data_IF_456461439022
#
_entry.id   IF_456461439022
#
_cell.length_a   1.000
_cell.length_b   1.000
_cell.length_c   1.000
_cell.angle_alpha   90.00
_cell.angle_beta   90.00
_cell.angle_gamma   90.00
#
_symmetry.space_group_name_H-M   'P 1'
#
loop_
_entity.id
_entity.type
_entity.pdbx_description
1 polymer ?
#
# COMPACT_ATOMS: atom_id res chain seq x y z
N UNK A 1 8.45 19.53 -1.70
CA UNK A 1 7.92 18.64 -0.16
C UNK A 1 8.58 17.80 0.16
N UNK A 2 8.65 17.48 1.81
CA UNK A 2 9.59 16.62 1.94
C UNK A 2 8.64 14.97 2.59
N UNK A 3 9.11 14.21 1.97
CA UNK A 3 8.33 12.89 2.09
C UNK A 3 9.06 12.37 3.33
N UNK A 4 8.55 11.32 4.07
CA UNK A 4 9.05 10.71 4.62
C UNK A 4 7.94 9.29 4.50
N UNK A 5 8.45 8.33 4.59
CA UNK A 5 8.05 6.98 3.66
C UNK A 5 8.12 6.13 4.29
N UNK A 6 7.18 4.94 5.09
CA UNK A 6 7.11 3.42 5.45
C UNK A 6 6.13 2.69 4.81
N UNK A 7 6.17 1.75 5.09
CA UNK A 7 5.60 0.38 4.60
C UNK A 7 5.26 -0.89 5.14
N UNK A 8 5.01 -2.17 5.23
CA UNK A 8 5.05 -3.00 5.82
C UNK A 8 5.86 -3.24 6.86
N UNK A 9 5.41 -2.19 7.64
CA UNK A 9 6.41 -2.15 8.89
C UNK A 9 5.38 -3.56 10.22
N UNK A 10 3.96 -4.21 10.19
CA UNK A 10 3.43 -5.22 10.55
C UNK A 10 3.51 -5.04 12.06
N UNK A 11 3.17 -4.09 12.31
CA UNK A 11 3.35 -3.84 13.88
C UNK A 11 2.12 -4.78 14.95
N UNK A 12 1.20 -5.81 14.25
CA UNK A 12 1.01 -6.48 14.93
C UNK A 12 1.55 -8.03 14.85
N UNK A 13 2.88 -8.13 14.92
CA UNK A 13 4.06 -9.03 14.77
C UNK A 13 4.85 -8.66 16.03
N UNK A 14 4.93 -7.27 15.99
CA UNK A 14 5.51 -6.47 17.10
C UNK A 14 5.04 -6.24 18.14
N UNK A 15 3.86 -6.07 18.16
CA UNK A 15 3.32 -6.37 19.50
C UNK A 15 3.04 -7.91 20.02
N UNK A 16 2.98 -7.86 21.55
CA UNK A 16 3.27 -8.85 22.43
C UNK A 16 4.59 -9.36 22.52
N UNK A 17 5.99 -9.07 22.39
CA UNK A 17 7.28 -8.60 22.43
C UNK A 17 7.98 -9.69 21.93
N UNK A 18 7.43 -9.85 20.50
CA UNK A 18 8.78 -10.67 19.39
C UNK A 18 9.26 -9.87 18.66
N UNK A 19 10.01 -8.18 19.77
CA UNK A 19 10.70 -7.98 19.10
C UNK A 19 12.10 -8.75 18.55
N UNK A 20 12.58 -9.19 17.33
CA UNK A 20 14.03 -9.77 16.96
C UNK A 20 14.50 -8.83 17.01
N UNK A 21 15.97 -8.93 18.05
CA UNK A 21 16.88 -7.67 18.04
C UNK A 21 16.84 -7.23 17.12
N UNK A 22 17.35 -7.86 16.03
CA UNK A 22 17.93 -7.64 14.68
C UNK A 22 17.38 -7.09 13.69
N UNK A 23 15.64 -6.84 13.92
CA UNK A 23 14.81 -5.93 13.16
C UNK A 23 14.64 -4.70 13.08
N UNK A 24 14.77 -3.78 11.68
CA UNK A 24 15.48 -2.59 11.81
C UNK A 24 14.25 -1.91 12.24
N UNK A 25 13.30 -2.14 12.16
CA UNK A 25 11.70 -1.76 12.42
C UNK A 25 11.77 -1.57 13.76
N UNK A 26 11.05 -0.38 14.73
CA UNK A 26 11.07 -0.83 16.13
C UNK A 26 9.92 -0.67 17.05
N UNK A 27 9.11 0.09 15.80
CA UNK A 27 7.39 -0.12 16.51
C UNK A 27 7.06 1.73 16.98
N UNK A 28 7.78 2.66 16.66
CA UNK A 28 7.69 3.84 16.75
C UNK A 28 8.16 4.56 15.44
N UNK A 29 7.43 5.27 14.81
CA UNK A 29 8.17 6.46 13.40
C UNK A 29 8.59 7.63 14.15
N UNK A 30 10.61 7.48 13.78
CA UNK A 30 11.29 7.86 14.08
C UNK A 30 11.07 9.58 13.90
N UNK A 31 11.73 10.59 14.94
CA UNK A 31 11.78 11.81 14.23
C UNK A 31 12.54 12.40 13.18
N UNK A 32 11.70 12.86 12.37
CA UNK A 32 12.69 13.44 11.11
C UNK A 32 11.88 15.04 10.69
N UNK A 33 12.60 15.50 9.74
CA UNK A 33 12.36 16.81 9.50
C UNK A 33 11.51 17.03 7.70
N UNK A 34 10.63 15.74 8.20
CA UNK A 34 9.17 15.72 6.63
C UNK A 34 8.34 16.54 6.93
N UNK A 35 8.06 16.90 5.71
CA UNK A 35 6.63 17.90 6.08
C UNK A 35 5.57 16.91 5.84
N UNK A 36 5.07 15.33 5.80
CA UNK A 36 4.23 14.31 5.42
C UNK A 36 4.58 13.64 5.55
N UNK A 37 4.58 12.80 6.38
CA UNK A 37 4.47 10.73 6.43
C UNK A 37 3.71 10.33 5.81
N UNK A 38 4.07 9.31 4.76
CA UNK A 38 3.08 8.50 3.84
C UNK A 38 2.98 7.10 4.68
N UNK A 39 2.15 6.05 4.97
CA UNK A 39 2.23 4.96 5.23
C UNK A 39 1.80 4.15 4.22
N UNK A 40 2.17 3.40 3.32
CA UNK A 40 1.74 3.06 2.01
C UNK A 40 1.51 1.47 2.54
N UNK A 41 0.56 1.26 3.41
CA UNK A 41 -0.18 -0.10 3.92
C UNK A 41 0.42 -1.06 4.60
N UNK A 42 0.53 -2.43 5.18
CA UNK A 42 0.88 -3.80 6.00
C UNK A 42 1.44 -2.50 7.21
N UNK A 43 0.45 -1.68 7.81
CA UNK A 43 0.82 -1.16 9.30
C UNK A 43 0.52 -2.12 10.68
N UNK A 44 -0.68 -2.61 10.18
CA UNK A 44 -1.16 -3.15 11.50
C UNK A 44 -2.36 -4.12 11.08
N UNK A 45 -3.04 -4.68 11.80
CA UNK A 45 -4.00 -5.64 11.41
C UNK A 45 -5.47 -4.87 12.02
N UNK A 46 -6.61 -4.83 11.08
CA UNK A 46 -8.29 -4.04 11.59
C UNK A 46 -7.62 -2.04 12.02
N UNK A 47 -8.46 -1.70 13.22
CA UNK A 47 -8.27 -0.72 13.70
C UNK A 47 -7.15 -0.43 14.36
N UNK A 48 -6.44 -1.15 14.78
CA UNK A 48 -4.99 -1.02 15.91
C UNK A 48 -3.64 -0.72 14.80
N UNK A 49 -4.37 -0.49 13.33
CA UNK A 49 -3.51 0.87 12.82
C UNK A 49 -3.48 1.91 13.13
N UNK A 50 -4.96 2.38 12.73
CA UNK A 50 -5.04 3.71 12.48
C UNK A 50 -5.05 4.56 13.95
N UNK A 51 -5.38 3.48 15.02
CA UNK A 51 -5.23 4.28 16.44
C UNK A 51 -3.67 4.12 16.91
N UNK A 52 -2.96 3.57 16.05
CA UNK A 52 -1.23 3.75 16.61
C UNK A 52 -0.69 5.26 15.61
N UNK A 53 -1.39 4.98 14.41
CA UNK A 53 -1.12 6.38 13.77
C UNK A 53 -1.68 7.52 13.97
N UNK A 54 -2.94 7.73 14.96
CA UNK A 54 -3.31 9.26 15.15
C UNK A 54 -2.06 9.14 16.36
N UNK A 55 -1.63 8.12 17.40
CA UNK A 55 -0.89 8.46 18.44
C UNK A 55 0.40 9.20 18.06
N UNK A 56 0.59 8.38 16.62
CA UNK A 56 2.24 8.89 16.35
C UNK A 56 2.54 10.45 15.79
N UNK A 57 0.81 10.72 14.99
CA UNK A 57 0.73 11.66 14.16
C UNK A 57 0.63 13.08 15.36
N UNK A 58 0.25 12.64 16.91
CA UNK A 58 -0.18 13.72 17.61
C UNK A 58 1.36 13.69 18.34
N UNK A 59 1.90 12.44 18.69
CA UNK A 59 3.81 12.56 19.37
C UNK A 59 4.81 13.51 18.67
N UNK A 60 4.75 12.99 17.20
CA UNK A 60 5.42 13.99 16.45
C UNK A 60 4.70 15.35 15.68
N UNK A 61 3.45 15.77 15.95
CA UNK A 61 2.56 16.73 15.46
C UNK A 61 3.15 17.12 14.20
N UNK A 62 2.99 15.38 13.24
CA UNK A 62 2.82 15.72 12.06
C UNK A 62 1.51 15.18 11.34
N UNK A 63 1.53 15.43 9.88
CA UNK A 63 0.20 14.69 9.29
C UNK A 63 0.76 13.62 8.32
N UNK A 64 -0.42 12.43 8.66
CA UNK A 64 -0.08 11.28 8.02
C UNK A 64 -0.79 10.93 7.04
N UNK A 65 -0.61 10.39 6.03
CA UNK A 65 -0.90 10.06 4.52
C UNK A 65 -0.90 8.40 5.05
N UNK A 66 -2.26 7.57 5.26
CA UNK A 66 -2.68 6.38 5.38
C UNK A 66 -3.41 5.58 4.45
N UNK A 67 -2.80 4.88 3.46
CA UNK A 67 -3.40 3.77 2.87
C UNK A 67 -3.18 2.32 3.48
N UNK A 68 -4.29 1.74 3.30
CA UNK A 68 -4.27 0.35 3.60
C UNK A 68 -3.78 -0.84 3.46
N UNK A 69 -3.01 -1.81 3.54
CA UNK A 69 -2.46 -2.79 2.34
C UNK A 69 -3.31 -3.94 2.77
N UNK A 70 -3.25 -4.82 2.58
CA UNK A 70 -4.28 -6.37 2.89
C UNK A 70 -4.09 -7.20 4.15
N UNK A 71 -2.89 -6.46 4.83
CA UNK A 71 -3.08 -7.08 6.27
C UNK A 71 -3.65 -6.39 7.19
N UNK A 72 -4.32 -5.14 7.09
CA UNK A 72 -5.56 -4.36 7.53
C UNK A 72 -6.63 -5.30 7.87
N UNK A 73 -6.81 -5.89 6.91
CA UNK A 73 -8.22 -6.68 6.23
C UNK A 73 -8.14 -7.79 7.33
N UNK A 74 -7.09 -8.47 7.20
CA UNK A 74 -7.09 -9.89 7.76
C UNK A 74 -7.93 -10.23 9.04
N UNK A 75 -8.86 -11.44 9.08
CA UNK A 75 -10.01 -11.25 9.79
C UNK A 75 -11.36 -10.30 10.15
N UNK A 76 -11.09 -9.50 9.13
CA UNK A 76 -11.85 -8.35 8.71
C UNK A 76 -12.76 -8.12 7.55
N UNK A 77 -14.38 -7.44 7.85
CA UNK A 77 -15.00 -7.75 6.85
C UNK A 77 -14.52 -6.16 6.21
N UNK A 78 -14.30 -6.38 5.06
CA UNK A 78 -13.60 -5.36 4.06
C UNK A 78 -14.39 -4.01 3.80
N UNK A 79 -15.37 -3.91 3.95
CA UNK A 79 -15.98 -2.61 3.60
C UNK A 79 -16.47 -1.84 5.03
N UNK A 80 -16.82 -2.81 6.40
CA UNK A 80 -17.57 -2.35 7.84
C UNK A 80 -15.63 -1.76 8.13
N UNK A 81 -14.71 -2.12 8.04
CA UNK A 81 -13.74 -2.32 8.27
C UNK A 81 -12.83 -0.63 7.96
N UNK A 82 -13.14 -0.45 6.46
CA UNK A 82 -12.97 0.94 5.60
C UNK A 82 -13.93 1.96 6.94
N UNK A 83 -15.39 2.13 6.36
CA UNK A 83 -15.49 2.78 7.56
C UNK A 83 -15.42 2.89 8.89
N UNK A 84 -14.95 2.03 9.42
CA UNK A 84 -14.53 2.49 10.89
C UNK A 84 -13.14 2.78 10.68
N UNK A 85 -12.31 2.52 10.12
CA UNK A 85 -11.36 3.33 9.92
C UNK A 85 -11.36 5.02 9.50
N UNK A 86 -12.35 5.18 8.43
CA UNK A 86 -12.35 6.60 8.25
C UNK A 86 -13.13 7.25 9.07
N UNK A 87 -14.45 6.97 10.04
CA UNK A 87 -14.60 7.06 11.05
C UNK A 87 -13.59 7.77 12.48
N UNK A 88 -12.35 6.76 12.17
CA UNK A 88 -11.78 7.29 13.55
C UNK A 88 -10.61 8.05 12.79
N UNK A 89 -10.15 8.52 11.85
CA UNK A 89 -9.49 9.26 11.31
C UNK A 89 -9.78 10.54 11.14
N UNK A 90 -11.15 11.03 11.06
CA UNK A 90 -12.03 12.20 11.19
C UNK A 90 -11.17 12.83 12.47
N UNK A 91 -11.72 13.98 11.84
CA UNK A 91 -10.89 15.68 12.90
C UNK A 91 -9.19 15.23 13.29
N UNK A 92 -9.03 14.43 12.80
CA UNK A 92 -7.24 13.88 13.38
C UNK A 92 -6.31 14.84 12.71
N UNK A 93 -5.09 14.41 12.54
CA UNK A 93 -3.72 14.63 11.25
C UNK A 93 -3.56 13.64 10.38
N UNK A 94 -4.25 12.42 10.31
CA UNK A 94 -4.35 11.16 9.64
C UNK A 94 -5.21 11.38 8.27
N UNK A 95 -4.48 11.23 7.37
CA UNK A 95 -5.30 11.37 5.92
C UNK A 95 -5.73 9.82 5.64
N UNK A 96 -6.91 9.18 6.12
CA UNK A 96 -6.84 7.82 5.66
C UNK A 96 -7.73 7.94 4.04
N UNK A 97 -6.40 7.74 3.33
CA UNK A 97 -7.13 7.54 1.75
C UNK A 97 -7.63 5.91 0.76
N UNK A 98 -8.44 6.22 0.42
CA UNK A 98 -9.37 5.12 -0.02
C UNK A 98 -9.53 5.73 -1.10
N UNK A 99 -9.00 5.37 -2.56
CA UNK A 99 -10.01 5.76 -3.35
C UNK A 99 -9.88 7.85 -3.32
N UNK A 100 -9.05 8.06 -2.70
CA UNK A 100 -8.76 9.94 -2.02
C UNK A 100 -8.09 10.51 -2.53
N UNK A 101 -8.19 11.50 -2.45
CA UNK A 101 -6.92 12.75 -2.68
C UNK A 101 -7.00 13.90 -1.57
N UNK A 102 -5.51 13.62 -1.04
CA UNK A 102 -4.88 14.95 0.10
C UNK A 102 -4.25 16.27 -0.95
N UNK A 103 -4.35 17.60 -0.93
CA UNK A 103 -4.00 18.39 -1.36
C UNK A 103 -3.36 19.01 -0.21
N UNK A 104 -1.70 19.20 -0.03
CA UNK A 104 -1.32 19.75 0.80
C UNK A 104 0.26 20.61 -0.29
N UNK A 105 -0.39 21.91 -0.14
CA UNK A 105 0.58 22.70 -1.09
C UNK A 105 0.18 22.68 -2.32
N UNK A 106 1.31 22.56 -3.41
CA UNK A 106 1.28 22.60 -4.58
C UNK A 106 1.66 20.96 -5.35
N UNK A 107 1.30 19.87 -4.03
CA UNK A 107 0.80 18.73 -4.20
C UNK A 107 -0.06 17.88 -3.75
N UNK A 108 -0.59 16.88 -5.01
CA UNK A 108 -1.82 16.47 -4.94
C UNK A 108 -1.31 14.80 -4.38
N UNK A 109 -1.55 13.63 -3.45
CA UNK A 109 -1.59 12.95 -2.87
C UNK A 109 -2.94 11.57 -2.82
N UNK A 110 -2.81 11.03 -4.04
CA UNK A 110 -3.66 10.10 -3.99
C UNK A 110 -3.37 8.45 -3.86
N UNK A 111 -4.32 7.84 -3.05
CA UNK A 111 -4.52 6.71 -2.27
C UNK A 111 -5.24 5.74 -2.66
N UNK A 112 -4.87 4.43 -2.34
CA UNK A 112 -5.75 3.81 -3.05
C UNK A 112 -5.02 2.20 -2.92
N UNK A 113 -5.38 0.82 -2.25
CA UNK A 113 -4.85 -0.06 -2.00
C UNK A 113 -4.57 -0.67 -3.41
N UNK A 114 -5.19 -0.50 -3.91
CA UNK A 114 -5.04 -0.93 -6.01
C UNK A 114 -5.29 -2.24 -6.41
N UNK A 115 -5.09 -3.19 -5.50
CA UNK A 115 -4.96 -4.98 -5.40
C UNK A 115 -4.50 -5.16 -6.81
N UNK A 116 -4.75 -6.50 -7.46
CA UNK A 116 -3.99 -6.97 -8.69
C UNK A 116 -5.00 -7.70 -9.45
N UNK A 117 -4.66 -7.28 -10.78
CA UNK A 117 -5.53 -7.58 -11.89
C UNK A 117 -4.79 -9.52 -12.12
N UNK A 118 -3.79 -9.92 -11.59
CA UNK A 118 -3.27 -11.37 -11.56
C UNK A 118 -2.59 -10.96 -13.11
N UNK A 119 -2.39 -10.08 -14.12
CA UNK A 119 -2.25 -10.33 -15.35
C UNK A 119 -0.37 -10.22 -16.04
N UNK A 120 0.19 -9.69 -14.53
CA UNK A 120 1.84 -9.22 -14.51
C UNK A 120 2.54 -10.64 -15.23
N UNK A 121 2.58 -11.96 -15.03
CA UNK A 121 3.18 -12.99 -16.16
C UNK A 121 2.11 -13.20 -17.05
N UNK A 122 2.59 -13.16 -18.50
CA UNK A 122 2.01 -12.74 -19.59
C UNK A 122 1.65 -14.09 -20.17
N UNK A 123 2.54 -15.11 -19.98
CA UNK A 123 2.92 -16.23 -20.13
C UNK A 123 1.98 -17.52 -19.43
N UNK A 124 0.77 -16.85 -17.89
CA UNK A 124 -0.01 -17.22 -17.73
C UNK A 124 -1.39 -16.91 -17.62
N UNK A 125 -2.47 -17.93 -17.90
CA UNK A 125 -3.28 -17.59 -17.99
C UNK A 125 -3.97 -16.83 -16.86
N UNK A 126 -4.74 -15.84 -17.04
CA UNK A 126 -5.22 -14.87 -16.06
C UNK A 126 -5.77 -16.03 -14.96
N UNK A 127 -7.11 -16.97 -15.18
CA UNK A 127 -7.63 -17.58 -14.48
C UNK A 127 -7.37 -18.79 -13.63
N UNK A 128 -5.86 -19.15 -13.83
CA UNK A 128 -5.13 -19.80 -13.64
C UNK A 128 -4.47 -19.81 -12.34
N UNK A 129 -3.47 -17.97 -12.47
CA UNK A 129 -2.90 -17.51 -11.95
C UNK A 129 -3.85 -17.07 -10.25
N UNK A 130 -5.18 -16.85 -10.95
CA UNK A 130 -5.97 -16.27 -9.71
C UNK A 130 -6.48 -17.12 -8.74
N UNK A 131 -6.39 -18.97 -9.79
CA UNK A 131 -6.66 -19.87 -8.92
C UNK A 131 -5.38 -20.57 -7.99
N UNK A 132 -4.59 -20.18 -8.21
CA UNK A 132 -3.13 -20.80 -7.34
C UNK A 132 -3.27 -19.68 -6.31
N UNK A 133 -3.41 -18.48 -6.48
CA UNK A 133 -3.31 -17.21 -5.53
C UNK A 133 -4.38 -17.20 -4.32
N UNK A 134 -5.85 -17.93 -4.71
CA UNK A 134 -6.92 -18.32 -4.28
C UNK A 134 -6.67 -18.91 -3.18
N UNK A 135 -5.71 -20.18 -3.25
CA UNK A 135 -5.01 -21.54 -2.52
C UNK A 135 -4.02 -21.07 -1.79
N UNK A 136 -3.10 -19.91 -2.01
CA UNK A 136 -1.88 -19.95 -1.28
C UNK A 136 -1.89 -18.75 -0.23
N UNK A 137 -2.99 -17.55 -1.05
CA UNK A 137 -2.31 -16.16 -0.27
C UNK A 137 -3.62 -16.52 0.83
N UNK A 138 -2.68 -15.88 2.18
CA UNK A 138 -3.90 -15.85 3.25
C UNK A 138 -4.94 -14.51 2.87
N UNK A 139 -5.07 -13.95 2.26
CA UNK A 139 -5.83 -12.81 2.16
C UNK A 139 -7.26 -13.57 1.35
N UNK A 140 -7.20 -14.82 0.75
CA UNK A 140 -8.69 -15.25 0.44
C UNK A 140 -8.94 -16.19 1.53
N UNK A 141 -8.33 -16.35 2.56
CA UNK A 141 -8.85 -17.15 3.67
C UNK A 141 -9.07 -16.17 4.84
N UNK A 142 -8.58 -15.30 4.97
CA UNK A 142 -8.42 -14.39 6.05
C UNK A 142 -9.34 -13.38 6.23
N UNK A 143 -9.77 -12.97 5.19
CA UNK A 143 -10.71 -11.65 4.55
C UNK A 143 -11.91 -11.95 4.53
N UNK A 144 -12.58 -11.04 5.02
CA UNK A 144 -14.68 -11.34 4.46
C UNK A 144 -14.71 -10.59 3.46
N UNK A 145 -15.60 -10.32 2.71
CA UNK A 145 -16.18 -9.16 2.14
C UNK A 145 -17.75 -9.67 1.88
N UNK A 146 -18.92 -8.61 2.47
CA UNK A 146 -20.12 -8.59 1.97
C UNK A 146 -20.63 -8.68 0.42
N UNK A 147 -21.75 -9.32 0.01
CA UNK A 147 -22.19 -9.23 -0.71
C UNK A 147 -23.18 -9.15 -0.79
N UNK A 148 -24.49 -8.79 -2.06
CA UNK A 148 -26.16 -8.76 -1.99
C UNK A 148 -26.32 -9.19 -0.44
N UNK A 149 -26.26 -10.20 -0.20
CA UNK A 149 -27.38 -11.14 0.75
C UNK A 149 -26.18 -11.88 1.86
N UNK A 150 -25.15 -12.03 1.99
CA UNK A 150 -24.24 -12.65 2.79
C UNK A 150 -22.70 -11.91 3.04
N UNK A 151 -22.52 -12.21 3.71
CA UNK A 151 -20.83 -12.39 4.26
C UNK A 151 -20.36 -13.72 3.15
N UNK A 152 -19.63 -13.35 2.51
CA UNK A 152 -18.48 -14.38 2.24
C UNK A 152 -17.03 -14.08 2.41
N UNK A 153 -16.29 -15.06 2.17
CA UNK A 153 -14.54 -14.82 2.00
C UNK A 153 -14.47 -14.51 0.98
N UNK A 154 -13.68 -13.54 0.86
CA UNK A 154 -12.82 -12.38 -0.02
C UNK A 154 -12.03 -13.51 -1.03
N UNK A 155 -12.28 -13.38 -2.68
CA UNK A 155 -11.84 -14.06 -3.60
C UNK A 155 -11.12 -13.52 -4.50
N UNK A 156 -9.88 -13.93 -5.47
CA UNK A 156 -9.17 -13.59 -6.19
C UNK A 156 -10.18 -12.40 -7.52
N UNK A 157 -11.32 -13.10 -7.57
CA UNK A 157 -12.35 -12.58 -8.28
C UNK A 157 -12.74 -11.05 -7.59
N UNK A 158 -12.78 -11.21 -6.47
CA UNK A 158 -13.37 -9.96 -5.83
C UNK A 158 -12.29 -8.83 -5.70
N UNK A 159 -10.79 -9.40 -5.73
CA UNK A 159 -9.74 -8.58 -5.58
C UNK A 159 -9.38 -7.75 -6.97
N UNK A 160 -9.53 -8.70 -7.82
CA UNK A 160 -9.71 -7.89 -9.69
C UNK A 160 -10.62 -7.03 -10.04
N UNK A 161 -11.72 -7.35 -9.20
CA UNK A 161 -12.93 -6.37 -9.47
C UNK A 161 -12.40 -4.73 -8.78
N UNK A 162 -12.24 -4.96 -7.63
CA UNK A 162 -11.76 -3.78 -6.71
C UNK A 162 -10.30 -3.37 -7.71
N UNK A 163 -9.31 -4.08 -8.11
CA UNK A 163 -8.45 -3.39 -8.90
C UNK A 163 -8.73 -3.04 -10.08
N UNK A 164 -9.59 -3.25 -10.74
CA UNK A 164 -10.22 -2.96 -11.72
C UNK A 164 -11.15 -1.26 -11.45
N UNK A 165 -12.17 -0.77 -10.39
CA UNK A 165 -12.31 -0.22 -9.85
C UNK A 165 -11.53 1.20 -9.67
N UNK A 166 -10.36 0.36 -8.78
CA UNK A 166 -9.27 1.67 -8.05
C UNK A 166 -8.51 2.14 -9.63
N UNK A 167 -8.32 1.21 -10.12
CA UNK A 167 -7.33 1.63 -11.21
C UNK A 167 -8.36 2.71 -12.49
N UNK A 168 -9.55 2.22 -12.90
CA UNK A 168 -10.55 3.52 -13.38
C UNK A 168 -10.33 4.58 -12.94
N UNK A 169 -10.68 4.52 -11.10
CA UNK A 169 -10.91 5.79 -10.71
C UNK A 169 -9.53 6.79 -10.62
N UNK A 170 -8.21 5.96 -10.60
CA UNK A 170 -6.86 6.60 -10.63
C UNK A 170 -6.49 7.44 -11.53
N UNK A 171 -6.83 6.72 -12.87
CA UNK A 171 -6.83 7.21 -14.54
C UNK A 171 -7.77 7.95 -14.46
N UNK A 172 -9.28 8.01 -14.09
CA UNK A 172 -10.08 9.68 -14.14
C UNK A 172 -9.83 10.87 -13.53
N UNK A 173 -8.84 10.54 -12.10
CA UNK A 173 -8.28 11.43 -11.40
C UNK A 173 -7.29 12.03 -11.87
N UNK A 174 -5.93 11.12 -12.49
CA UNK A 174 -5.04 11.87 -13.20
C UNK A 174 -5.46 12.80 -14.52
N UNK A 175 -6.57 12.38 -15.43
CA UNK A 175 -6.49 12.95 -16.35
C UNK A 175 -7.52 14.31 -15.77
N UNK A 176 -7.57 14.70 -14.82
CA UNK A 176 -7.67 16.15 -13.99
C UNK A 176 -6.50 17.00 -14.02
N UNK A 177 -6.79 18.44 -14.88
CA UNK A 177 -5.59 18.69 -14.54
C UNK A 177 -5.14 19.25 -13.43
N UNK A 178 -3.90 19.82 -12.96
CA UNK A 178 -3.09 19.66 -12.03
C UNK A 178 -1.71 20.73 -12.44
N UNK A 179 -1.42 21.83 -11.73
CA UNK A 179 -0.29 22.22 -12.01
C UNK A 179 1.19 22.52 -10.81
N UNK A 180 0.49 21.65 -10.62
CA UNK A 180 1.81 20.93 -9.19
C UNK A 180 2.32 19.24 -9.35
N UNK A 181 2.66 18.92 -7.96
CA UNK A 181 3.09 18.12 -8.29
C UNK A 181 2.14 16.24 -8.02
N UNK A 182 2.17 15.50 -8.64
CA UNK A 182 1.41 14.13 -8.62
C UNK A 182 2.43 13.26 -7.56
N UNK A 183 1.25 12.86 -6.95
CA UNK A 183 1.78 11.93 -6.00
C UNK A 183 0.54 10.51 -6.07
N UNK A 184 1.40 9.13 -5.95
CA UNK A 184 0.11 8.40 -5.95
C UNK A 184 0.91 6.91 -5.23
N UNK A 185 0.00 6.78 -4.05
CA UNK A 185 0.75 5.79 -2.89
C UNK A 185 -0.35 4.78 -3.40
N UNK A 186 0.02 3.47 -3.55
CA UNK A 186 -1.07 1.94 -3.49
C UNK A 186 0.01 1.39 -2.42
N UNK A 187 -0.66 0.09 -2.13
CA UNK A 187 -0.12 -0.56 -1.70
C UNK A 187 0.62 -1.82 -2.51
N UNK A 188 -0.70 -2.32 -3.19
CA UNK A 188 -0.24 -3.14 -4.43
C UNK A 188 1.00 -2.67 -5.14
N UNK A 189 2.54 -3.08 -5.54
CA UNK A 189 3.69 -2.48 -6.56
C UNK A 189 2.66 -2.26 -7.92
N UNK A 190 3.03 -1.21 -8.73
CA UNK A 190 2.59 -0.40 -9.94
C UNK A 190 3.06 -1.14 -11.64
N UNK A 191 4.10 -1.47 -10.98
CA UNK A 191 4.95 -1.97 -12.54
C UNK A 191 5.79 -3.48 -12.04
N UNK A 192 6.37 -4.32 -13.59
CA UNK A 192 6.97 -5.36 -12.87
C UNK A 192 8.73 -5.09 -12.27
N UNK A 193 9.00 -4.07 -12.68
CA UNK A 193 10.54 -3.21 -12.03
C UNK A 193 10.40 -3.82 -10.34
N UNK A 194 8.88 -3.79 -9.95
CA UNK A 194 8.64 -3.72 -8.50
C UNK A 194 8.89 -5.15 -7.66
N UNK A 195 9.40 -6.27 -9.22
CA UNK A 195 9.53 -7.76 -8.63
C UNK A 195 10.07 -8.06 -7.58
N UNK A 196 10.41 -9.03 -6.23
CA UNK A 196 11.41 -9.43 -5.67
C UNK A 196 11.92 -9.88 -6.33
N UNK A 197 13.83 -9.71 -6.23
CA UNK A 197 14.31 -9.75 -6.92
C UNK A 197 15.08 -11.67 -6.85
N UNK A 198 14.79 -11.97 -5.43
CA UNK A 198 15.14 -13.39 -4.98
C UNK A 198 13.89 -14.51 -5.09
N UNK A 199 12.35 -13.44 -5.85
CA UNK A 199 11.27 -14.45 -6.27
C UNK A 199 11.05 -14.22 -7.22
N UNK A 200 11.44 -14.30 -8.56
CA UNK A 200 10.90 -14.32 -9.83
C UNK A 200 9.85 -15.10 -10.31
N UNK A 201 8.80 -14.47 -11.30
CA UNK A 201 7.57 -14.81 -11.80
C UNK A 201 7.61 -16.26 -11.09
N UNK A 202 6.79 -16.12 -10.40
CA UNK A 202 5.73 -17.33 -10.05
C UNK A 202 4.38 -17.00 -9.78
N UNK A 203 3.36 -18.35 -10.18
CA UNK A 203 1.67 -18.11 -10.63
C UNK A 203 1.43 -17.53 -9.31
N UNK A 204 1.74 -17.35 -8.55
CA UNK A 204 1.29 -16.43 -6.81
C UNK A 204 1.93 -15.41 -7.26
N UNK A 205 2.80 -14.59 -7.70
CA UNK A 205 3.92 -13.83 -8.01
C UNK A 205 2.74 -12.50 -8.43
N UNK A 206 1.99 -12.94 -9.41
CA UNK A 206 1.31 -12.24 -10.03
C UNK A 206 -0.30 -11.64 -9.38
N UNK A 207 -0.31 -11.37 -8.06
CA UNK A 207 -0.63 -11.20 -6.77
C UNK A 207 -0.20 -10.09 -6.53
N UNK A 208 1.26 -9.97 -6.19
CA UNK A 208 1.88 -8.83 -5.69
C UNK A 208 2.05 -7.48 -6.84
N UNK A 209 1.89 -7.50 -7.76
CA UNK A 209 2.11 -6.42 -9.11
C UNK A 209 1.24 -6.67 -10.20
N UNK A 210 0.89 -5.79 -10.38
CA UNK A 210 0.20 -5.42 -11.96
C UNK A 210 1.02 -4.58 -12.89
N UNK A 211 1.07 -4.63 -14.03
CA UNK A 211 1.58 -4.05 -15.27
C UNK A 211 0.75 -2.91 -15.23
N UNK A 212 1.37 -1.61 -14.72
CA UNK A 212 0.62 -0.14 -15.03
C UNK A 212 1.31 0.49 -15.94
N UNK A 213 1.97 -0.11 -17.00
CA UNK A 213 3.17 0.66 -17.62
C UNK A 213 2.35 1.98 -18.59
N UNK A 214 1.21 1.39 -18.84
CA UNK A 214 0.39 2.58 -19.74
C UNK A 214 -0.40 3.85 -18.68
N UNK A 215 -0.38 3.19 -17.46
CA UNK A 215 -1.07 4.46 -16.65
C UNK A 215 0.37 5.68 -16.38
N UNK A 216 1.37 4.77 -16.18
CA UNK A 216 2.89 5.51 -16.01
C UNK A 216 3.10 6.68 -17.32
N UNK A 217 2.68 5.59 -18.46
CA UNK A 217 3.41 6.41 -19.72
C UNK A 217 1.92 7.68 -20.52
N UNK A 218 1.00 7.94 -19.91
CA UNK A 218 -0.25 8.63 -20.17
C UNK A 218 -0.29 9.86 -19.49
N UNK A 219 -0.07 9.42 -18.07
CA UNK A 219 -0.02 10.70 -17.16
C UNK A 219 1.11 11.21 -16.22
N UNK A 220 0.86 12.52 -16.35
CA UNK A 220 1.70 13.43 -15.45
C UNK A 220 1.52 12.61 -13.84
N UNK A 221 2.87 11.52 -13.48
CA UNK A 221 3.02 11.24 -12.09
C UNK A 221 4.62 11.72 -12.02
N UNK A 222 4.60 12.37 -10.92
CA UNK A 222 6.04 12.87 -10.23
C UNK A 222 6.54 11.58 -9.44
N UNK A 223 5.79 10.74 -8.32
CA UNK A 223 6.41 10.04 -7.29
C UNK A 223 5.33 8.78 -7.44
N UNK A 224 5.59 7.68 -7.39
CA UNK A 224 4.48 6.58 -6.77
C UNK A 224 5.67 5.58 -6.22
N UNK A 225 4.73 5.84 -4.87
CA UNK A 225 5.04 5.17 -3.74
C UNK A 225 4.27 3.89 -3.23
N UNK A 226 4.79 2.89 -3.14
CA UNK A 226 4.17 1.22 -2.88
C UNK A 226 4.82 0.54 -1.78
N UNK A 227 4.29 -0.69 -1.78
CA UNK A 227 4.63 -1.55 -0.45
C UNK A 227 4.26 -2.92 -0.88
N UNK A 228 4.07 -4.41 -0.30
CA UNK A 228 3.57 -4.99 -0.38
C UNK A 228 4.53 -6.32 -0.83
N UNK A 229 5.68 -6.14 -1.49
CA UNK A 229 6.44 -6.82 -2.24
C UNK A 229 7.77 -7.31 -1.18
N UNK A 230 7.96 -6.59 -0.42
CA UNK A 230 9.08 -6.53 0.83
C UNK A 230 9.76 -7.01 -0.03
N UNK A 231 10.26 -5.90 -0.88
CA UNK A 231 11.17 -5.49 -1.67
C UNK A 231 11.47 -4.14 -2.37
N UNK A 232 12.31 -3.46 -1.54
CA UNK A 232 12.73 -2.15 -1.32
C UNK A 232 13.18 -1.76 -2.71
N UNK A 233 12.65 -0.62 -3.51
CA UNK A 233 13.05 -0.54 -4.70
C UNK A 233 13.32 1.30 -4.41
N UNK A 234 14.38 1.84 -5.57
CA UNK A 234 13.88 3.63 -5.57
C UNK A 234 14.70 3.84 -7.05
N UNK A 235 13.41 4.09 -8.28
CA UNK A 235 14.02 3.60 -9.50
C UNK A 235 13.20 4.36 -10.38
N UNK A 236 13.48 5.61 -11.57
CA UNK A 236 12.90 5.83 -12.61
C UNK A 236 12.51 5.03 -13.62
N UNK A 237 10.94 4.94 -13.65
CA UNK A 237 10.29 4.26 -15.09
C UNK A 237 9.46 5.60 -15.93
N UNK A 238 10.10 5.64 -17.38
CA UNK A 238 9.60 6.94 -18.03
C UNK A 238 10.59 8.23 -17.11
N UNK A 239 9.20 8.98 -16.97
CA UNK A 239 9.37 10.14 -16.38
C UNK A 239 8.79 9.92 -14.78
N UNK A 240 8.15 8.94 -14.04
CA UNK A 240 7.89 8.60 -12.57
C UNK A 240 8.76 8.11 -11.60
N UNK A 241 9.15 8.59 -10.79
CA UNK A 241 9.81 8.00 -9.70
C UNK A 241 8.99 6.56 -9.20
N UNK A 242 9.39 5.77 -8.91
CA UNK A 242 8.50 4.69 -8.32
C UNK A 242 9.74 4.07 -7.03
N UNK A 243 9.15 3.83 -6.01
CA UNK A 243 10.07 3.75 -4.60
C UNK A 243 8.78 3.19 -3.54
N UNK A 244 9.52 2.68 -2.77
CA UNK A 244 9.73 1.40 -1.56
C UNK A 244 10.33 1.54 -0.59
N UNK A 245 9.78 1.71 0.42
CA UNK A 245 10.31 1.73 2.16
C UNK A 245 9.40 0.48 3.09
N UNK A 246 10.30 -0.92 2.71
CA UNK A 246 9.10 -1.86 3.49
C UNK A 246 9.96 -2.24 4.51
N UNK A 247 9.32 -2.81 5.59
CA UNK A 247 10.18 -3.16 6.57
C UNK A 247 10.17 -4.98 6.49
N UNK A 248 9.27 -5.02 5.97
CA UNK A 248 8.77 -6.80 6.21
C UNK A 248 8.41 -7.24 7.46
N UNK A 249 8.78 -8.66 7.25
CA UNK A 249 8.07 -9.33 8.65
C UNK A 249 9.37 -9.88 9.43
N UNK A 250 8.93 -9.54 10.78
CA UNK A 250 10.26 -9.94 11.41
C UNK A 250 10.85 -11.29 11.52
N UNK A 251 12.20 -11.23 11.32
CA UNK A 251 13.53 -12.39 10.88
C UNK A 251 13.48 -12.32 9.11
N UNK A 252 12.77 -11.56 8.32
CA UNK A 252 12.50 -11.35 7.14
C UNK A 252 13.92 -10.93 6.98
N UNK A 253 14.82 -10.92 5.64
CA UNK A 253 15.98 -10.00 5.34
C UNK A 253 15.57 -9.29 4.16
N UNK A 254 14.64 -8.30 4.47
CA UNK A 254 14.84 -7.06 3.32
C UNK A 254 15.60 -6.00 3.21
N UNK A 255 16.21 -5.68 2.20
CA UNK A 255 17.29 -4.94 1.90
C UNK A 255 17.08 -3.49 1.83
N UNK A 256 17.75 -2.86 2.63
CA UNK A 256 17.82 -1.44 2.62
C UNK A 256 16.94 -0.51 2.85
N UNK A 257 15.95 -1.37 3.96
CA UNK A 257 14.85 -0.58 4.76
C UNK A 257 15.42 0.20 5.83
N UNK A 258 15.04 1.42 5.54
CA UNK A 258 15.61 2.91 6.20
C UNK A 258 14.58 3.42 7.15
N UNK A 259 14.56 3.70 8.51
CA UNK A 259 13.50 3.91 9.11
C UNK A 259 13.32 5.27 8.83
N UNK A 260 14.49 6.31 8.50
CA UNK A 260 14.46 7.64 8.43
C UNK A 260 14.49 8.19 6.80
N UNK A 261 13.87 6.91 6.24
CA UNK A 261 13.94 7.17 4.87
C UNK A 261 13.29 8.33 4.29
N UNK A 262 13.89 9.42 3.75
CA UNK A 262 13.07 10.37 3.14
C UNK A 262 13.30 10.75 1.81
N UNK A 263 12.18 11.11 0.73
CA UNK A 263 12.84 11.95 -0.55
C UNK A 263 11.49 13.28 -0.65
N UNK A 264 12.77 14.15 -1.68
CA UNK A 264 11.50 15.32 -1.69
C UNK A 264 10.79 14.95 -2.99
N UNK A 265 10.14 15.76 -3.02
CA UNK A 265 8.83 15.77 -4.72
C UNK A 265 8.60 17.42 -5.36
#
# INVERSE_FOLDING_TARGET
MKLHILSDVHNEFLRNGKVLPSHPWKGEIPETDADLIILAGDIDVGVQGIEWIIEESERLNKEIVYVLGNHEFYRHEYYSLKEEIAAKAKDTKVHFLDCGVLHSGDVRVFGLTLWTDYLADKALPQDLAMFYAGKSLADHQLIQIRSSENYKRFKPDDALLLHQSEKHWLEEQLNKPFSGKTVVVSHHAPHPVCIHPDYPNSPIGTAFYSDLEAIIVNHDIDLWIYGHTHSNLDTVVYDTRIISNQAGYPGEKVKNFEPQFMVDV
#
